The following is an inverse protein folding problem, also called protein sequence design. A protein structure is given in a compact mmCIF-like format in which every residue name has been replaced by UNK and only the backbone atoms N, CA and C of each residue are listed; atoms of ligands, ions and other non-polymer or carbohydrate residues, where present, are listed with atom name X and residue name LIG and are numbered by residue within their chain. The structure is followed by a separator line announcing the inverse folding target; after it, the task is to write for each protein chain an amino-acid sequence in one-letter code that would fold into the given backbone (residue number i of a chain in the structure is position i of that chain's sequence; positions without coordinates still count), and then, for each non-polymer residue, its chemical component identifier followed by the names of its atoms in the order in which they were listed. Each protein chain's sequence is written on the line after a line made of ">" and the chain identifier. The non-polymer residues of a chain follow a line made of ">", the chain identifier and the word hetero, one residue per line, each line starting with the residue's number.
data_IF_130862686542
#
_entry.id   IF_130862686542
#
_cell.length_a   1.000
_cell.length_b   1.000
_cell.length_c   1.000
_cell.angle_alpha   90.00
_cell.angle_beta   90.00
_cell.angle_gamma   90.00
#
_symmetry.space_group_name_H-M   'P 1'
#
loop_
_entity.id
_entity.type
_entity.pdbx_description
1 polymer ?
#
# COMPACT_ATOMS: atom_id res chain seq x y z
N UNK A 1 -26.38 -90.35 -41.00
CA UNK A 1 -25.79 -90.05 -39.62
C UNK A 1 -24.71 -89.07 -39.79
N UNK A 2 -23.88 -89.11 -41.29
CA UNK A 2 -22.57 -87.90 -41.55
C UNK A 2 -23.03 -86.54 -41.01
N UNK A 3 -24.11 -86.05 -41.82
CA UNK A 3 -24.87 -85.00 -41.69
C UNK A 3 -25.06 -84.29 -40.23
N UNK A 4 -25.54 -85.07 -39.12
CA UNK A 4 -25.73 -84.69 -37.58
C UNK A 4 -24.60 -84.61 -37.09
N UNK A 5 -23.55 -85.32 -37.82
CA UNK A 5 -21.70 -85.10 -37.17
C UNK A 5 -21.28 -83.83 -37.35
N UNK A 6 -21.78 -83.57 -38.78
CA UNK A 6 -20.80 -82.16 -39.40
C UNK A 6 -21.71 -80.83 -38.64
N UNK A 7 -22.88 -81.09 -38.55
CA UNK A 7 -23.78 -79.84 -37.98
C UNK A 7 -23.30 -79.48 -36.09
N UNK A 8 -22.74 -81.02 -35.35
CA UNK A 8 -22.41 -81.44 -33.89
C UNK A 8 -20.61 -80.05 -33.77
N UNK A 9 -19.73 -80.24 -35.27
CA UNK A 9 -19.00 -79.94 -35.57
C UNK A 9 -18.57 -78.53 -35.59
N UNK A 10 -19.57 -78.35 -36.18
CA UNK A 10 -19.76 -76.73 -36.54
C UNK A 10 -20.52 -75.72 -35.05
N UNK A 11 -21.03 -76.45 -34.39
CA UNK A 11 -21.42 -75.85 -33.31
C UNK A 11 -20.25 -75.93 -32.60
N UNK A 12 -19.67 -77.00 -32.15
CA UNK A 12 -18.68 -76.71 -31.36
C UNK A 12 -17.50 -75.66 -31.76
N UNK A 13 -17.34 -75.24 -33.08
CA UNK A 13 -16.46 -74.38 -33.53
C UNK A 13 -16.97 -73.28 -33.17
N UNK A 14 -18.14 -73.21 -33.92
CA UNK A 14 -18.70 -71.58 -33.37
C UNK A 14 -19.01 -71.23 -31.67
N UNK A 15 -18.84 -72.06 -30.64
CA UNK A 15 -18.65 -71.98 -29.43
C UNK A 15 -17.27 -71.65 -28.93
N UNK A 16 -16.20 -71.89 -29.48
CA UNK A 16 -15.05 -71.32 -29.23
C UNK A 16 -14.43 -70.18 -29.84
N UNK A 17 -15.34 -69.17 -30.72
CA UNK A 17 -14.86 -67.70 -31.36
C UNK A 17 -15.37 -66.49 -30.49
N UNK A 18 -15.86 -67.12 -29.42
CA UNK A 18 -16.86 -66.07 -28.55
C UNK A 18 -15.51 -65.00 -27.12
N UNK A 19 -14.83 -66.07 -27.18
CA UNK A 19 -13.79 -65.18 -25.73
C UNK A 19 -13.24 -64.05 -26.41
N UNK A 20 -12.73 -64.25 -27.94
CA UNK A 20 -11.88 -63.48 -27.97
C UNK A 20 -12.66 -62.46 -28.71
N UNK A 21 -14.11 -62.04 -29.46
CA UNK A 21 -14.56 -61.00 -29.23
C UNK A 21 -15.02 -60.42 -28.49
N UNK A 22 -15.58 -60.98 -27.01
CA UNK A 22 -15.72 -60.32 -25.77
C UNK A 22 -15.05 -59.63 -25.20
N UNK A 23 -13.69 -59.87 -25.24
CA UNK A 23 -12.46 -59.09 -24.39
C UNK A 23 -12.29 -58.13 -25.33
N UNK A 24 -12.39 -58.07 -26.87
CA UNK A 24 -12.29 -56.49 -27.67
C UNK A 24 -13.37 -55.67 -27.09
N UNK A 25 -14.58 -56.12 -27.14
CA UNK A 25 -16.00 -55.42 -27.06
C UNK A 25 -15.55 -54.38 -25.91
N UNK A 26 -14.81 -55.82 -24.11
CA UNK A 26 -14.96 -54.87 -22.91
C UNK A 26 -13.75 -53.78 -23.48
N UNK A 27 -12.41 -53.67 -24.13
CA UNK A 27 -11.51 -52.99 -24.10
C UNK A 27 -12.14 -51.81 -24.78
N UNK A 28 -13.20 -51.97 -26.12
CA UNK A 28 -13.26 -51.13 -26.79
C UNK A 28 -14.08 -49.65 -25.81
N UNK A 29 -15.09 -50.92 -25.02
CA UNK A 29 -16.08 -50.03 -23.88
C UNK A 29 -15.58 -49.06 -22.88
N UNK A 30 -13.95 -50.16 -22.04
CA UNK A 30 -13.59 -49.51 -21.35
C UNK A 30 -12.43 -47.99 -22.00
N UNK A 31 -12.27 -48.20 -23.22
CA UNK A 31 -11.08 -47.14 -24.28
C UNK A 31 -12.45 -45.93 -24.56
N UNK A 32 -13.70 -46.23 -24.75
CA UNK A 32 -14.25 -44.80 -24.95
C UNK A 32 -14.87 -44.74 -23.65
N UNK A 33 -15.25 -45.23 -22.34
CA UNK A 33 -14.74 -44.66 -20.78
C UNK A 33 -14.43 -43.73 -20.20
N UNK A 34 -12.92 -43.93 -21.20
CA UNK A 34 -12.38 -43.48 -20.50
C UNK A 34 -11.77 -42.05 -21.78
N UNK A 35 -12.19 -42.02 -22.24
CA UNK A 35 -12.51 -41.07 -23.63
C UNK A 35 -13.47 -40.05 -22.94
N UNK A 36 -14.27 -40.41 -22.38
CA UNK A 36 -15.42 -39.73 -21.86
C UNK A 36 -14.94 -39.34 -20.46
N UNK A 37 -14.11 -39.94 -19.67
CA UNK A 37 -13.48 -39.56 -18.22
C UNK A 37 -12.76 -37.97 -18.50
N UNK A 38 -12.23 -38.37 -19.48
CA UNK A 38 -10.86 -37.50 -19.89
C UNK A 38 -11.35 -36.15 -20.62
N UNK A 39 -12.43 -36.32 -21.31
CA UNK A 39 -13.42 -34.97 -21.99
C UNK A 39 -14.07 -34.66 -20.84
N UNK A 40 -14.57 -35.08 -19.56
CA UNK A 40 -14.77 -34.16 -18.39
C UNK A 40 -14.01 -34.06 -17.58
N UNK A 41 -13.41 -34.49 -17.40
CA UNK A 41 -11.86 -34.24 -16.56
C UNK A 41 -11.50 -32.55 -16.91
N UNK A 42 -10.89 -32.38 -18.43
CA UNK A 42 -10.42 -31.32 -18.83
C UNK A 42 -11.60 -30.53 -18.96
N UNK A 43 -13.18 -30.78 -19.51
CA UNK A 43 -14.04 -29.37 -19.34
C UNK A 43 -14.25 -28.68 -17.56
N UNK A 44 -14.48 -29.92 -17.05
CA UNK A 44 -14.26 -29.39 -15.28
C UNK A 44 -12.78 -28.87 -15.14
N UNK A 45 -11.62 -28.77 -15.24
CA UNK A 45 -10.10 -27.99 -15.22
C UNK A 45 -10.19 -26.55 -16.28
N UNK A 46 -10.72 -26.81 -16.93
CA UNK A 46 -11.13 -25.40 -17.89
C UNK A 46 -11.81 -24.46 -17.27
N UNK A 47 -13.11 -25.37 -16.63
CA UNK A 47 -13.90 -24.48 -16.02
C UNK A 47 -13.28 -23.80 -14.60
N UNK A 48 -12.67 -24.75 -13.90
CA UNK A 48 -11.72 -24.09 -12.42
C UNK A 48 -10.61 -23.00 -12.76
N UNK A 49 -9.89 -23.22 -14.35
CA UNK A 49 -9.48 -22.18 -14.54
C UNK A 49 -9.38 -20.58 -15.08
N UNK A 50 -10.70 -20.92 -15.43
CA UNK A 50 -11.51 -19.55 -16.16
C UNK A 50 -11.88 -19.08 -14.74
N UNK A 51 -13.11 -19.74 -13.80
CA UNK A 51 -13.41 -19.21 -12.31
C UNK A 51 -12.27 -18.29 -11.50
N UNK A 52 -10.72 -19.47 -11.69
CA UNK A 52 -9.94 -18.87 -10.88
C UNK A 52 -9.33 -17.27 -11.39
N UNK A 53 -9.28 -17.49 -12.87
CA UNK A 53 -8.27 -16.19 -13.47
C UNK A 53 -9.38 -15.28 -13.46
N UNK A 54 -11.02 -15.52 -12.98
CA UNK A 54 -11.95 -14.27 -13.28
C UNK A 54 -11.60 -13.97 -11.48
N UNK A 55 -11.63 -14.46 -10.49
CA UNK A 55 -11.40 -14.04 -9.19
C UNK A 55 -10.12 -13.50 -8.96
N UNK A 56 -9.00 -14.13 -9.90
CA UNK A 56 -7.46 -13.38 -9.61
C UNK A 56 -7.76 -11.54 -10.25
N UNK A 57 -8.28 -11.64 -11.36
CA UNK A 57 -8.46 -10.62 -12.12
C UNK A 57 -9.49 -9.40 -11.22
N UNK A 58 -10.33 -9.86 -10.95
CA UNK A 58 -11.36 -8.98 -9.44
C UNK A 58 -10.54 -8.90 -8.49
N UNK A 59 -9.48 -9.48 -7.67
CA UNK A 59 -8.67 -9.26 -6.65
C UNK A 59 -7.74 -7.87 -7.53
N UNK A 60 -7.05 -8.64 -8.36
CA UNK A 60 -5.85 -7.35 -8.78
C UNK A 60 -6.40 -5.99 -9.18
N UNK A 61 -7.70 -5.64 -9.68
CA UNK A 61 -8.49 -4.55 -9.98
C UNK A 61 -8.91 -4.06 -8.74
N UNK A 62 -9.13 -4.71 -7.26
CA UNK A 62 -9.56 -3.87 -6.64
C UNK A 62 -7.83 -3.76 -5.39
N UNK A 63 -6.97 -4.02 -5.72
CA UNK A 63 -5.52 -3.91 -5.02
C UNK A 63 -5.17 -2.77 -5.80
N UNK A 64 -5.78 -2.71 -7.28
CA UNK A 64 -5.20 -1.38 -8.00
C UNK A 64 -5.79 0.00 -7.41
N UNK A 65 -7.24 0.20 -7.09
CA UNK A 65 -8.14 0.63 -6.95
C UNK A 65 -7.70 0.93 -5.35
N UNK A 66 -7.77 0.55 -4.26
CA UNK A 66 -6.98 0.24 -2.74
C UNK A 66 -5.62 1.02 -2.96
N UNK A 67 -4.94 0.71 -3.74
CA UNK A 67 -3.57 1.38 -3.73
C UNK A 67 -3.70 3.12 -3.76
N UNK A 68 -4.57 3.09 -5.42
CA UNK A 68 -4.81 4.26 -5.65
C UNK A 68 -5.35 5.46 -4.67
N UNK A 69 -6.56 4.74 -3.80
CA UNK A 69 -7.16 5.42 -2.82
C UNK A 69 -5.93 5.60 -1.53
N UNK A 70 -5.11 4.43 -1.19
CA UNK A 70 -4.30 4.94 -0.24
C UNK A 70 -3.74 6.21 -0.88
N UNK A 71 -2.58 6.15 -1.69
CA UNK A 71 -1.91 7.35 -2.19
C UNK A 71 -2.92 8.79 -2.26
N UNK A 72 -3.65 9.13 -2.55
CA UNK A 72 -4.82 9.61 -2.61
C UNK A 72 -4.89 10.28 -0.96
N UNK A 73 -4.79 9.43 -0.19
CA UNK A 73 -5.06 9.68 1.07
C UNK A 73 -3.73 10.13 1.64
N UNK A 74 -2.80 9.42 1.27
CA UNK A 74 -1.42 10.21 1.74
C UNK A 74 -1.28 11.83 1.10
N UNK A 75 -1.74 11.93 0.23
CA UNK A 75 -1.34 13.12 -0.43
C UNK A 75 -2.55 14.35 0.50
N UNK A 76 -3.46 13.58 0.74
CA UNK A 76 -4.66 15.17 1.27
C UNK A 76 -4.09 14.66 3.07
N UNK A 77 -3.47 14.12 3.65
CA UNK A 77 -2.86 13.91 4.65
C UNK A 77 -1.68 15.04 4.92
N UNK A 78 -0.39 15.01 3.62
CA UNK A 78 0.28 16.17 3.84
C UNK A 78 0.17 17.04 3.50
N UNK A 79 -1.08 17.69 2.46
CA UNK A 79 -1.71 18.99 2.55
C UNK A 79 -2.44 19.53 3.64
N UNK A 80 -2.77 18.60 4.36
CA UNK A 80 -3.43 18.85 5.55
C UNK A 80 -2.60 18.83 7.11
N UNK A 81 -1.64 18.22 7.17
CA UNK A 81 -0.62 18.75 7.68
C UNK A 81 0.06 20.04 7.51
N UNK A 82 0.34 20.29 6.23
CA UNK A 82 1.11 21.71 5.50
C UNK A 82 -0.08 23.17 6.38
N UNK A 83 -1.51 22.56 6.14
CA UNK A 83 -2.07 23.60 6.37
C UNK A 83 -2.32 23.87 7.90
N UNK A 84 -2.32 22.61 8.74
CA UNK A 84 -1.89 22.76 10.19
C UNK A 84 -0.90 23.37 10.40
N UNK A 85 0.27 23.32 10.63
CA UNK A 85 1.82 23.84 10.45
C UNK A 85 1.39 25.22 9.98
N UNK A 86 1.01 25.99 8.85
CA UNK A 86 0.55 27.07 8.70
C UNK A 86 -0.16 28.10 9.67
N UNK A 87 -1.31 27.34 10.26
CA UNK A 87 -2.47 28.02 11.08
C UNK A 87 -1.78 28.01 12.13
N UNK A 88 -0.97 26.87 12.78
CA UNK A 88 -0.65 27.17 13.85
C UNK A 88 0.41 28.07 13.79
N UNK A 89 1.45 28.85 12.91
CA UNK A 89 2.40 29.00 13.06
C UNK A 89 1.58 30.83 12.72
N UNK A 90 0.58 31.16 12.16
CA UNK A 90 0.05 32.08 12.41
C UNK A 90 -0.28 32.65 13.55
N UNK A 91 -0.86 31.61 14.15
CA UNK A 91 -1.57 31.87 15.36
C UNK A 91 -0.59 32.08 16.28
N UNK A 92 1.01 31.68 16.28
CA UNK A 92 1.58 31.47 17.46
C UNK A 92 2.37 32.98 17.17
N UNK A 93 2.75 33.44 15.69
CA UNK A 93 3.27 34.96 15.10
C UNK A 93 2.38 35.97 16.04
N UNK A 94 1.41 35.71 15.53
CA UNK A 94 -0.32 36.58 15.94
C UNK A 94 -0.30 37.26 17.84
N UNK A 95 -0.21 35.87 18.46
CA UNK A 95 0.18 35.41 19.60
C UNK A 95 1.47 36.39 20.42
N UNK A 96 2.48 36.60 19.71
CA UNK A 96 3.40 37.00 20.32
C UNK A 96 4.11 38.61 19.85
N UNK A 97 3.07 38.87 18.24
CA UNK A 97 2.92 40.22 18.29
C UNK A 97 2.30 41.23 18.62
N UNK A 98 1.42 40.85 19.96
CA UNK A 98 0.16 41.19 20.10
C UNK A 98 0.94 40.99 21.83
N UNK A 99 1.64 40.45 22.50
CA UNK A 99 2.46 39.85 23.38
C UNK A 99 3.05 41.38 24.18
N UNK A 100 2.95 41.78 24.98
CA UNK A 100 3.95 42.82 25.81
C UNK A 100 5.47 41.87 25.80
N UNK A 101 6.54 43.15 25.43
CA UNK A 101 7.54 42.34 24.83
C UNK A 101 8.42 42.00 26.12
N UNK A 102 8.43 42.56 27.20
CA UNK A 102 8.92 42.41 28.43
C UNK A 102 8.09 40.66 28.74
N UNK A 103 7.25 40.32 28.74
CA UNK A 103 6.55 38.97 28.48
C UNK A 103 7.01 37.81 28.03
N UNK A 104 7.38 38.33 26.36
CA UNK A 104 7.47 37.69 25.65
C UNK A 104 8.57 37.21 25.49
N UNK A 105 9.49 38.25 26.21
CA UNK A 105 11.26 37.82 26.20
C UNK A 105 10.96 36.60 27.48
N UNK A 106 10.78 36.52 28.64
CA UNK A 106 10.29 36.16 29.76
C UNK A 106 9.92 34.27 29.45
N UNK A 107 8.99 34.22 28.41
CA UNK A 107 8.66 33.17 28.07
C UNK A 107 9.68 32.36 26.95
N UNK A 108 10.54 33.18 26.14
CA UNK A 108 11.57 32.70 25.29
C UNK A 108 12.80 32.50 26.13
N UNK A 109 13.03 33.41 27.31
CA UNK A 109 14.45 33.01 28.16
C UNK A 109 13.96 31.10 28.72
N UNK A 110 12.53 31.38 29.36
CA UNK A 110 12.21 29.76 29.90
C UNK A 110 11.86 28.69 28.93
N UNK A 111 11.59 29.16 27.63
CA UNK A 111 11.89 27.71 26.41
C UNK A 111 13.14 27.53 25.94
N UNK A 112 14.45 28.63 25.98
CA UNK A 112 15.43 28.41 25.86
C UNK A 112 16.11 27.46 27.03
N UNK A 113 16.02 28.02 27.85
CA UNK A 113 16.26 27.21 29.44
C UNK A 113 15.56 25.59 29.26
N UNK A 114 14.67 25.44 28.60
CA UNK A 114 13.87 24.29 28.41
C UNK A 114 14.63 23.36 27.03
N UNK A 115 15.77 23.95 26.63
CA UNK A 115 16.05 23.39 25.25
C UNK A 115 15.63 23.72 24.24
N UNK A 116 14.49 24.08 24.10
CA UNK A 116 13.54 24.56 22.37
C UNK A 116 14.17 25.84 22.07
N UNK A 117 15.43 25.96 21.93
CA UNK A 117 16.08 27.20 21.52
C UNK A 117 16.17 27.31 19.65
N UNK A 118 15.84 26.42 19.40
CA UNK A 118 15.31 26.71 18.60
C UNK A 118 13.40 26.41 17.29
N UNK A 119 12.72 26.38 18.57
CA UNK A 119 11.14 27.36 18.39
C UNK A 119 11.18 28.61 18.83
N UNK A 120 11.97 28.82 19.60
CA UNK A 120 11.90 30.60 19.50
C UNK A 120 12.42 31.29 18.43
N UNK A 121 13.35 30.59 18.41
CA UNK A 121 14.46 31.00 16.72
C UNK A 121 13.32 31.35 15.63
N UNK A 122 12.63 30.01 15.40
CA UNK A 122 11.65 30.35 14.50
C UNK A 122 10.38 31.22 14.35
N UNK A 123 10.08 31.21 15.81
CA UNK A 123 8.91 32.41 15.95
C UNK A 123 9.88 33.83 15.77
N UNK A 124 11.13 33.82 16.14
CA UNK A 124 11.67 35.65 15.90
C UNK A 124 12.05 35.65 14.37
N UNK A 125 12.64 35.07 13.68
CA UNK A 125 12.59 34.92 12.54
C UNK A 125 11.47 35.13 11.32
N UNK A 126 9.94 35.08 12.23
CA UNK A 126 8.42 35.34 11.29
C UNK A 126 8.05 36.43 12.27
N UNK A 127 8.45 37.33 13.42
CA UNK A 127 8.32 38.43 13.60
C UNK A 127 8.58 39.70 13.36
N UNK A 128 7.85 40.57 13.46
CA UNK A 128 7.89 41.94 12.52
C UNK A 128 9.46 42.86 13.32
N UNK A 129 10.70 42.90 13.08
CA UNK A 129 11.80 43.49 13.14
C UNK A 129 11.58 44.42 14.46
N UNK A 130 10.82 45.40 14.53
CA UNK A 130 10.49 46.49 15.98
C UNK A 130 10.04 45.47 17.20
N UNK A 131 9.04 44.64 17.16
CA UNK A 131 8.71 43.32 17.92
C UNK A 131 9.99 42.70 18.44
N UNK A 132 11.05 42.40 17.23
CA UNK A 132 12.12 41.63 17.98
C UNK A 132 13.17 42.52 18.08
N UNK A 133 13.35 43.14 17.81
CA UNK A 133 14.20 44.59 18.91
C UNK A 133 13.87 44.49 20.48
N UNK A 134 12.74 44.98 20.41
CA UNK A 134 12.06 45.35 21.17
C UNK A 134 12.36 43.69 22.46
N UNK A 135 11.84 43.09 22.01
CA UNK A 135 12.15 41.56 22.82
C UNK A 135 13.37 41.12 23.45
N UNK A 136 14.46 41.11 21.73
CA UNK A 136 15.97 40.78 22.37
C UNK A 136 16.48 41.91 23.06
N UNK A 137 15.62 43.08 23.11
CA UNK A 137 16.46 44.05 24.48
C UNK A 137 16.45 43.53 25.72
N UNK A 138 15.19 42.73 25.60
CA UNK A 138 14.49 42.42 26.78
C UNK A 138 14.75 41.07 27.36
N UNK A 139 15.10 40.29 26.60
CA UNK A 139 16.07 38.82 27.05
C UNK A 139 17.25 39.11 28.04
N UNK A 140 17.18 37.95 29.01
CA UNK A 140 18.59 37.60 29.37
C UNK A 140 19.92 37.55 28.54
N UNK A 141 20.90 37.96 28.92
CA UNK A 141 22.13 37.97 28.17
C UNK A 141 22.08 36.46 27.49
N UNK A 142 22.38 35.36 27.95
CA UNK A 142 22.46 34.69 27.38
C UNK A 142 21.96 33.76 26.21
N UNK A 143 20.41 33.89 26.51
CA UNK A 143 19.59 33.66 25.29
C UNK A 143 19.51 34.60 24.43
N UNK A 144 19.78 36.10 24.52
CA UNK A 144 19.98 36.71 23.85
C UNK A 144 21.28 36.71 22.60
N UNK A 145 22.79 36.25 23.48
CA UNK A 145 23.53 35.66 22.97
C UNK A 145 23.48 34.65 21.85
N UNK A 146 22.86 33.18 22.38
CA UNK A 146 22.82 32.49 21.87
C UNK A 146 21.97 32.84 20.19
N UNK A 147 20.53 33.99 20.13
CA UNK A 147 19.68 34.08 19.42
C UNK A 147 20.22 34.86 18.17
N UNK A 148 21.07 35.74 18.72
CA UNK A 148 21.85 37.04 18.02
C UNK A 148 22.99 36.15 16.79
N UNK A 149 23.57 34.74 17.55
CA UNK A 149 24.59 33.95 16.77
C UNK A 149 23.94 33.28 15.72
N UNK A 150 22.20 32.43 15.63
CA UNK A 150 21.95 31.89 15.61
C UNK A 150 20.99 32.74 14.02
N UNK A 151 21.00 34.30 14.27
CA UNK A 151 20.53 35.01 13.85
C UNK A 151 21.59 35.55 12.39
N UNK A 152 23.15 35.69 13.05
CA UNK A 152 24.10 36.15 11.93
C UNK A 152 24.40 35.15 11.15
N UNK A 153 23.98 33.06 11.39
CA UNK A 153 24.36 32.49 10.64
C UNK A 153 23.31 32.19 9.26
N UNK A 154 21.95 32.31 10.26
CA UNK A 154 21.35 32.63 9.14
C UNK A 154 21.25 33.44 7.87
N UNK A 155 21.76 34.51 8.57
CA UNK A 155 21.70 36.09 7.72
C UNK A 155 23.11 35.36 6.90
N UNK A 156 24.25 34.94 6.97
CA UNK A 156 25.12 34.23 6.27
C UNK A 156 24.77 33.35 4.90
N UNK A 157 24.18 32.32 5.39
CA UNK A 157 23.66 31.35 4.79
C UNK A 157 22.71 31.47 3.60
N UNK A 158 21.17 32.21 3.86
CA UNK A 158 21.10 33.01 3.23
C UNK A 158 21.30 34.35 1.70
N UNK A 159 22.61 34.44 2.38
CA UNK A 159 23.92 35.18 1.81
C UNK A 159 24.35 34.23 0.48
N UNK A 160 24.51 33.00 0.13
CA UNK A 160 25.09 32.15 0.23
C UNK A 160 24.72 31.64 -1.05
N UNK A 161 23.05 31.41 -1.26
CA UNK A 161 22.12 30.92 -2.23
C UNK A 161 21.88 32.37 -3.22
#
# INVERSE_FOLDING_TARGET
>A
MFFRFLIFIVLIISLNADETSSALTKQKMEVLQLKEDLTQFYNKKEKENEEALKSIKEIEAKVEEDKKNIENLIKKNQELIKEIRNEITLKTTKIYEQMKPKIAAQVFDQMILEGKVEEVFDIIIRLKESNVSNIMKTLNIESASILTFMLENFKKEEKRD
#
